data_IF_522583570154
#
_entry.id   IF_522583570154
#
_cell.length_a   1.000
_cell.length_b   1.000
_cell.length_c   1.000
_cell.angle_alpha   90.00
_cell.angle_beta   90.00
_cell.angle_gamma   90.00
#
_symmetry.space_group_name_H-M   'P 1'
#
loop_
_entity.id
_entity.type
_entity.pdbx_description
1 polymer ?
#
# COMPACT_ATOMS: atom_id res chain seq x y z
N UNK A 1 33.50 -16.41 11.40
CA UNK A 1 33.50 -18.01 10.91
C UNK A 1 33.73 -18.38 9.60
N UNK A 2 34.56 -19.20 9.04
CA UNK A 2 35.12 -19.49 7.59
C UNK A 2 33.79 -20.45 6.93
N UNK A 3 33.52 -20.14 6.41
CA UNK A 3 32.53 -21.36 5.57
C UNK A 3 33.45 -21.90 4.16
N UNK A 4 33.15 -23.13 3.73
CA UNK A 4 33.82 -23.64 3.15
C UNK A 4 32.79 -24.45 2.24
N UNK A 5 32.98 -24.65 0.67
CA UNK A 5 31.88 -25.62 0.21
C UNK A 5 32.24 -27.23 0.17
N UNK A 6 30.80 -27.65 0.48
CA UNK A 6 30.96 -29.36 0.90
C UNK A 6 32.18 -29.89 0.00
N UNK A 7 32.77 -30.97 0.87
CA UNK A 7 34.29 -31.43 0.32
C UNK A 7 35.54 -30.56 0.27
N UNK A 8 35.46 -29.32 0.04
CA UNK A 8 36.57 -28.30 0.58
C UNK A 8 36.95 -27.76 1.78
N UNK A 9 38.39 -28.56 1.89
CA UNK A 9 38.84 -27.53 2.83
C UNK A 9 39.94 -26.34 2.67
N UNK A 10 39.26 -24.89 3.88
CA UNK A 10 40.54 -24.32 3.57
C UNK A 10 41.54 -24.32 4.47
N UNK A 11 42.92 -24.01 3.43
CA UNK A 11 44.03 -24.13 3.82
C UNK A 11 44.59 -23.40 5.11
N UNK A 12 45.32 -23.50 5.81
CA UNK A 12 45.56 -22.45 7.32
C UNK A 12 45.87 -21.73 6.81
N UNK A 13 47.30 -21.67 5.70
CA UNK A 13 47.14 -20.37 5.59
C UNK A 13 46.65 -19.44 5.03
N UNK A 14 45.42 -19.50 4.70
CA UNK A 14 44.09 -18.64 4.31
C UNK A 14 43.07 -18.43 5.37
N UNK A 15 43.47 -18.70 7.02
CA UNK A 15 42.48 -18.79 7.39
C UNK A 15 43.10 -17.61 8.49
N UNK A 16 43.33 -16.84 7.36
CA UNK A 16 43.39 -15.38 8.02
C UNK A 16 42.10 -14.18 7.98
N UNK A 17 42.15 -13.76 9.51
CA UNK A 17 41.79 -12.27 10.31
C UNK A 17 41.45 -11.22 9.44
N UNK A 18 42.23 -10.96 8.37
CA UNK A 18 41.96 -9.08 8.51
C UNK A 18 41.48 -9.25 6.88
N UNK A 19 40.55 -8.06 6.91
CA UNK A 19 39.41 -7.90 5.67
C UNK A 19 39.82 -7.05 4.57
N UNK A 20 41.00 -7.52 4.26
CA UNK A 20 41.78 -6.97 3.11
C UNK A 20 41.40 -7.73 2.32
N UNK A 21 40.98 -6.70 1.07
CA UNK A 21 40.69 -7.91 -0.38
C UNK A 21 41.89 -7.21 -1.21
N UNK A 22 42.45 -8.42 -1.46
CA UNK A 22 43.88 -9.10 -2.41
C UNK A 22 43.60 -8.14 -4.34
N UNK A 23 42.78 -8.03 -4.64
CA UNK A 23 42.11 -7.58 -5.92
C UNK A 23 42.27 -5.93 -5.90
N UNK A 24 41.22 -5.34 -4.67
CA UNK A 24 41.51 -3.63 -5.09
C UNK A 24 42.28 -3.20 -3.86
N UNK A 25 43.01 -3.92 -3.18
CA UNK A 25 43.59 -3.23 -2.05
C UNK A 25 43.49 -2.50 -0.86
N UNK A 26 41.94 -2.56 -0.70
CA UNK A 26 41.12 -1.53 0.00
C UNK A 26 40.79 -2.31 1.14
N UNK A 27 41.26 -1.57 2.49
CA UNK A 27 41.14 -2.36 3.58
C UNK A 27 39.82 -1.35 3.79
N UNK A 28 38.71 -2.34 4.22
CA UNK A 28 37.34 -1.94 4.63
C UNK A 28 36.54 -2.49 6.07
N UNK A 29 35.84 -2.64 6.56
CA UNK A 29 35.00 -3.52 7.49
C UNK A 29 33.94 -3.71 6.37
N UNK A 30 34.62 -4.92 6.17
CA UNK A 30 33.33 -5.84 5.27
C UNK A 30 32.65 -7.06 6.57
N UNK A 31 31.70 -6.95 5.66
CA UNK A 31 31.01 -8.32 6.94
C UNK A 31 31.64 -9.70 6.75
N UNK A 32 31.61 -9.90 5.28
CA UNK A 32 32.35 -10.85 4.35
C UNK A 32 33.47 -10.23 3.59
N UNK A 33 34.28 -11.95 3.26
CA UNK A 33 35.60 -11.98 2.32
C UNK A 33 35.80 -13.34 1.82
N UNK A 34 35.88 -13.58 0.65
CA UNK A 34 35.14 -14.82 -0.46
C UNK A 34 37.25 -15.40 -0.28
N UNK A 35 37.16 -16.48 -0.49
CA UNK A 35 38.53 -17.40 -0.98
C UNK A 35 38.37 -17.90 -2.05
N UNK A 36 39.04 -17.62 -2.84
CA UNK A 36 38.60 -18.19 -4.37
C UNK A 36 39.99 -19.20 -5.12
N UNK A 37 39.67 -20.05 -5.04
CA UNK A 37 40.51 -21.39 -5.44
C UNK A 37 40.55 -21.27 -6.95
N UNK A 38 41.82 -21.00 -7.68
CA UNK A 38 42.10 -21.16 -8.91
C UNK A 38 42.88 -22.75 -9.47
N UNK A 39 42.23 -23.20 -10.63
CA UNK A 39 42.35 -24.55 -10.90
C UNK A 39 44.21 -24.97 -11.26
N UNK A 40 45.00 -23.90 -10.93
CA UNK A 40 46.32 -23.98 -11.05
C UNK A 40 46.68 -24.54 -9.27
N UNK A 41 45.79 -24.53 -8.23
CA UNK A 41 46.01 -24.43 -6.87
C UNK A 41 46.06 -23.17 -6.66
N UNK A 42 46.38 -21.95 -6.76
CA UNK A 42 46.53 -20.52 -5.85
C UNK A 42 45.38 -20.21 -5.72
N UNK A 43 45.71 -19.26 -4.59
CA UNK A 43 44.30 -18.97 -3.49
C UNK A 43 44.28 -17.51 -4.18
N UNK A 44 42.99 -17.05 -3.59
CA UNK A 44 42.74 -15.22 -3.64
C UNK A 44 42.12 -14.97 -2.45
N UNK A 45 41.71 -14.24 -1.74
CA UNK A 45 41.20 -13.18 -1.37
C UNK A 45 40.55 -11.95 -1.59
N UNK A 46 39.31 -12.35 -1.85
CA UNK A 46 38.96 -10.87 -2.69
C UNK A 46 37.08 -10.56 -1.81
N UNK A 47 36.90 -9.16 -2.03
CA UNK A 47 35.59 -8.43 -1.29
C UNK A 47 34.34 -9.45 -1.94
N UNK A 48 32.76 -9.13 -1.72
CA UNK A 48 31.94 -9.48 -2.13
C UNK A 48 31.73 -8.76 -3.70
N UNK A 49 31.72 -7.47 -3.81
CA UNK A 49 31.71 -6.40 -4.55
C UNK A 49 33.17 -6.82 -5.80
N UNK A 50 33.75 -7.30 -5.58
CA UNK A 50 35.17 -7.88 -6.62
C UNK A 50 34.88 -9.29 -6.84
N UNK A 51 33.86 -10.30 -6.59
CA UNK A 51 33.66 -11.91 -6.53
C UNK A 51 33.24 -11.59 -8.24
N UNK A 52 32.49 -10.70 -8.67
CA UNK A 52 31.74 -10.63 -10.32
C UNK A 52 32.96 -10.44 -11.23
N UNK A 53 34.32 -9.68 -10.74
CA UNK A 53 35.36 -9.74 -11.66
C UNK A 53 36.52 -11.03 -11.65
N UNK A 54 35.81 -12.18 -11.49
CA UNK A 54 36.37 -13.77 -10.88
C UNK A 54 35.35 -14.62 -11.62
N UNK A 55 34.43 -14.49 -11.14
CA UNK A 55 33.26 -15.64 -11.25
C UNK A 55 32.06 -15.36 -12.16
N UNK A 56 32.01 -13.93 -12.81
CA UNK A 56 30.78 -13.34 -13.53
C UNK A 56 29.32 -13.27 -12.56
N UNK A 57 29.74 -13.99 -11.29
CA UNK A 57 28.24 -13.69 -10.55
C UNK A 57 28.60 -12.92 -9.50
N UNK A 58 27.58 -12.36 -8.56
CA UNK A 58 27.74 -11.63 -7.20
C UNK A 58 27.94 -12.39 -6.30
N UNK A 59 28.37 -12.07 -5.20
CA UNK A 59 28.63 -12.34 -3.82
C UNK A 59 26.97 -13.21 -3.11
N UNK A 60 25.82 -11.83 -3.85
CA UNK A 60 24.25 -12.22 -3.49
C UNK A 60 24.36 -13.69 -3.38
N UNK A 61 24.71 -14.07 -4.89
CA UNK A 61 23.97 -15.93 -5.75
C UNK A 61 24.67 -16.28 -5.13
N UNK A 62 25.97 -16.56 -4.65
CA UNK A 62 26.91 -17.34 -4.20
C UNK A 62 26.44 -17.63 -2.59
N UNK A 63 25.91 -16.43 -1.82
CA UNK A 63 25.56 -17.04 -0.43
C UNK A 63 23.89 -17.48 -0.66
N UNK A 64 23.05 -17.31 -1.53
CA UNK A 64 22.01 -17.90 -1.89
C UNK A 64 22.10 -19.77 -1.87
N UNK A 65 23.32 -20.02 -2.23
CA UNK A 65 23.72 -21.67 -2.60
C UNK A 65 24.13 -22.32 -1.43
N UNK A 66 24.94 -21.66 -0.85
CA UNK A 66 25.30 -21.71 0.70
C UNK A 66 24.26 -21.84 1.60
N UNK A 67 23.49 -20.61 2.00
CA UNK A 67 22.60 -20.79 2.92
C UNK A 67 20.95 -21.65 2.71
N UNK A 68 21.31 -22.36 1.03
CA UNK A 68 20.16 -24.03 0.83
C UNK A 68 20.77 -25.06 1.61
N UNK A 69 22.27 -24.63 1.15
CA UNK A 69 23.18 -26.14 1.73
C UNK A 69 23.01 -26.56 3.11
N UNK A 70 23.13 -24.99 4.05
CA UNK A 70 23.40 -25.37 5.20
C UNK A 70 21.85 -25.66 6.43
N UNK A 71 20.80 -24.94 5.44
CA UNK A 71 18.93 -25.24 5.88
C UNK A 71 19.43 -26.56 5.79
N UNK A 72 19.70 -27.44 5.19
CA UNK A 72 19.80 -29.00 5.26
C UNK A 72 20.74 -29.46 6.43
N UNK A 73 21.11 -29.26 6.85
CA UNK A 73 22.43 -29.34 7.48
C UNK A 73 22.22 -29.79 8.97
N UNK A 74 21.66 -28.56 9.04
CA UNK A 74 21.50 -28.26 10.78
C UNK A 74 20.36 -28.82 11.71
N UNK A 75 20.12 -30.37 11.01
CA UNK A 75 19.48 -31.15 11.84
C UNK A 75 19.97 -32.43 12.81
N UNK A 76 21.19 -32.18 12.89
CA UNK A 76 22.41 -32.56 13.74
C UNK A 76 23.23 -31.79 14.73
N UNK A 77 23.27 -30.71 15.81
CA UNK A 77 24.01 -30.84 16.70
C UNK A 77 23.88 -30.13 17.59
N UNK A 78 23.68 -30.36 19.12
CA UNK A 78 23.72 -29.13 19.66
C UNK A 78 24.99 -29.26 20.00
N UNK A 79 24.99 -27.41 20.11
CA UNK A 79 25.78 -26.32 21.36
C UNK A 79 26.01 -25.11 21.15
N UNK A 80 26.22 -25.12 22.37
CA UNK A 80 25.88 -23.44 23.09
C UNK A 80 26.17 -22.35 22.17
N UNK A 81 25.57 -21.43 21.36
CA UNK A 81 25.81 -20.04 21.13
C UNK A 81 25.09 -18.70 21.70
N UNK A 82 25.98 -17.47 21.77
CA UNK A 82 25.48 -16.96 22.75
C UNK A 82 24.06 -16.07 21.65
N UNK A 83 23.15 -15.75 22.01
CA UNK A 83 21.51 -15.30 22.23
C UNK A 83 21.70 -14.03 21.13
N UNK A 84 21.33 -14.41 20.06
CA UNK A 84 20.40 -13.51 19.04
C UNK A 84 19.22 -14.56 18.94
N UNK A 85 18.24 -14.95 19.94
CA UNK A 85 17.30 -15.99 20.01
C UNK A 85 16.02 -15.21 18.61
N UNK A 86 16.10 -14.64 17.76
CA UNK A 86 14.98 -14.37 17.16
C UNK A 86 14.82 -15.07 15.56
N UNK A 87 13.90 -15.60 14.96
CA UNK A 87 13.72 -15.92 14.03
C UNK A 87 14.74 -14.96 12.71
N UNK A 88 15.31 -15.33 11.76
CA UNK A 88 15.77 -14.64 10.59
C UNK A 88 14.64 -14.73 9.78
N UNK A 89 14.30 -14.76 9.84
CA UNK A 89 13.11 -14.52 8.75
C UNK A 89 11.41 -14.81 8.86
N UNK A 90 10.52 -13.86 8.71
CA UNK A 90 9.43 -14.05 9.79
C UNK A 90 8.15 -13.88 8.01
N UNK A 91 7.20 -14.86 8.01
CA UNK A 91 6.57 -14.93 7.06
C UNK A 91 5.74 -13.72 6.90
N UNK A 92 5.62 -13.17 5.54
CA UNK A 92 5.09 -11.84 5.09
C UNK A 92 3.58 -11.91 5.62
N UNK A 93 3.33 -12.72 5.59
CA UNK A 93 1.22 -12.34 6.11
C UNK A 93 1.39 -12.64 7.59
N UNK A 94 2.40 -13.22 8.27
CA UNK A 94 2.08 -12.56 9.50
C UNK A 94 2.86 -11.69 10.05
N UNK A 95 3.64 -10.69 9.35
CA UNK A 95 3.90 -9.47 9.71
C UNK A 95 2.54 -8.63 8.92
N UNK A 96 2.14 -8.69 7.91
CA UNK A 96 0.60 -8.27 7.53
C UNK A 96 -0.51 -8.30 8.78
N UNK A 97 -0.34 -9.01 8.90
CA UNK A 97 -1.91 -9.52 10.47
C UNK A 97 -0.95 -8.28 11.41
N UNK A 98 0.32 -8.44 11.49
CA UNK A 98 0.70 -7.41 13.44
C UNK A 98 0.69 -6.18 12.65
N UNK A 99 1.36 -6.15 11.42
CA UNK A 99 0.29 -4.24 10.99
C UNK A 99 -1.00 -3.82 11.09
N UNK A 100 -1.64 -4.97 10.30
CA UNK A 100 -3.02 -4.74 10.12
C UNK A 100 -3.67 -4.15 11.70
N UNK A 101 -2.87 -5.19 12.89
CA UNK A 101 -3.65 -4.76 14.10
C UNK A 101 -3.06 -3.37 14.34
N UNK A 102 -2.10 -3.35 14.70
CA UNK A 102 -1.42 -2.34 14.63
C UNK A 102 -1.76 -1.13 14.59
N UNK A 103 -1.83 -0.51 13.09
CA UNK A 103 -2.54 0.01 12.47
C UNK A 103 -3.92 0.55 12.96
N UNK A 104 -4.72 -0.34 13.44
CA UNK A 104 -6.22 -0.19 14.21
C UNK A 104 -6.03 0.21 15.24
N UNK A 105 -4.73 -0.17 16.09
CA UNK A 105 -4.64 0.77 17.54
C UNK A 105 -4.31 2.44 17.41
N UNK A 106 -3.05 2.51 16.11
CA UNK A 106 -2.63 4.01 16.49
C UNK A 106 -2.72 4.47 15.16
N UNK A 107 -3.07 3.77 14.06
CA UNK A 107 -2.62 4.50 12.95
C UNK A 107 -1.28 4.25 12.16
N UNK A 108 -1.37 4.44 10.74
CA UNK A 108 -0.23 4.47 9.67
C UNK A 108 0.98 5.86 10.52
N UNK A 109 1.87 5.52 10.44
CA UNK A 109 3.25 6.78 10.28
C UNK A 109 4.51 6.08 9.73
N UNK A 110 4.73 6.25 8.77
CA UNK A 110 6.00 6.01 8.10
C UNK A 110 6.91 6.30 9.02
N UNK A 111 8.38 5.37 8.73
CA UNK A 111 9.11 5.86 9.19
C UNK A 111 10.10 7.30 9.01
N UNK A 112 10.13 7.86 7.84
CA UNK A 112 10.50 9.12 7.50
C UNK A 112 9.25 10.41 8.32
N UNK A 113 8.18 9.93 8.20
CA UNK A 113 7.18 10.47 8.97
C UNK A 113 7.23 10.74 10.28
N UNK A 114 7.57 9.80 10.99
CA UNK A 114 7.69 9.61 12.64
C UNK A 114 8.77 10.04 13.16
N UNK A 115 10.29 10.14 11.97
CA UNK A 115 11.37 11.32 12.05
C UNK A 115 10.91 12.99 11.82
N UNK A 116 10.13 12.98 11.16
CA UNK A 116 9.89 14.65 10.64
C UNK A 116 8.80 14.93 12.14
N UNK A 117 8.40 14.49 12.45
CA UNK A 117 6.71 14.75 13.61
C UNK A 117 7.41 14.56 15.07
N UNK A 118 8.27 13.45 15.11
CA UNK A 118 8.90 13.24 16.31
C UNK A 118 8.46 12.09 16.87
N UNK A 119 7.43 11.70 16.03
CA UNK A 119 6.54 10.21 16.60
C UNK A 119 7.09 9.07 16.36
N UNK A 120 6.49 7.70 16.79
CA UNK A 120 7.14 6.35 16.98
C UNK A 120 6.58 5.86 15.47
N UNK A 121 7.50 5.28 14.80
CA UNK A 121 6.94 4.75 13.32
C UNK A 121 6.32 3.58 13.66
N UNK A 122 5.24 3.23 12.84
CA UNK A 122 4.53 1.91 12.67
C UNK A 122 5.29 0.57 12.82
N UNK A 123 6.28 0.57 12.65
CA UNK A 123 7.40 -0.80 12.55
C UNK A 123 8.29 -0.42 13.82
N UNK A 124 8.28 0.64 14.39
CA UNK A 124 8.43 0.31 15.76
C UNK A 124 7.28 -0.25 16.73
N UNK A 125 6.43 -0.06 16.56
CA UNK A 125 5.41 -0.64 17.36
C UNK A 125 4.89 -2.44 17.04
N UNK A 126 5.25 -2.70 15.42
CA UNK A 126 4.94 -3.54 15.23
C UNK A 126 6.37 -4.99 15.97
N UNK A 127 7.36 -4.30 15.96
CA UNK A 127 8.26 -4.93 16.36
C UNK A 127 8.48 -5.04 17.56
N UNK A 128 7.85 -4.00 18.95
CA UNK A 128 7.70 -4.19 19.75
C UNK A 128 6.70 -5.50 20.07
N UNK A 129 5.80 -5.34 19.44
CA UNK A 129 4.79 -6.68 19.91
C UNK A 129 5.05 -7.79 19.34
N UNK A 130 5.68 -7.69 17.99
CA UNK A 130 6.46 -9.15 17.82
C UNK A 130 7.52 -9.61 19.06
N UNK A 131 8.23 -8.60 19.21
CA UNK A 131 9.20 -9.25 20.06
C UNK A 131 8.24 -9.73 21.58
N UNK A 132 7.13 -9.22 21.83
CA UNK A 132 6.23 -9.43 22.86
C UNK A 132 5.11 -10.97 22.88
N UNK A 133 5.28 -11.13 21.70
CA UNK A 133 4.84 -12.20 20.97
C UNK A 133 5.56 -13.73 21.06
N UNK A 134 6.74 -13.36 21.10
CA UNK A 134 8.55 -14.42 21.00
C UNK A 134 8.65 -14.42 22.34
N UNK A 135 7.96 -13.59 23.47
CA UNK A 135 8.58 -14.12 25.01
C UNK A 135 7.24 -14.70 25.68
N UNK A 136 7.82 -15.93 26.64
CA UNK A 136 7.15 -16.57 27.20
C UNK A 136 6.86 -16.03 28.74
N UNK A 137 7.27 -15.10 29.21
CA UNK A 137 6.68 -14.68 30.16
C UNK A 137 6.06 -13.23 30.21
N UNK A 138 4.81 -13.12 31.15
CA UNK A 138 3.95 -12.23 30.94
C UNK A 138 4.26 -11.15 32.30
N UNK A 139 5.71 -10.72 32.65
CA UNK A 139 6.26 -9.79 33.50
C UNK A 139 6.30 -8.26 33.49
N UNK A 140 5.57 -7.98 32.04
CA UNK A 140 5.59 -6.24 31.81
C UNK A 140 4.03 -5.62 32.07
N UNK A 141 3.72 -5.32 32.61
CA UNK A 141 2.75 -4.66 31.98
C UNK A 141 2.89 -3.55 31.53
N UNK A 142 2.94 -3.25 30.58
CA UNK A 142 3.32 -2.63 29.20
C UNK A 142 2.20 -2.24 28.28
N UNK A 143 1.91 -1.36 27.53
CA UNK A 143 1.23 -1.27 26.23
C UNK A 143 1.01 -2.17 25.40
N UNK A 144 2.43 -3.22 24.97
CA UNK A 144 2.57 -4.33 24.39
C UNK A 144 2.06 -5.39 24.33
N UNK A 145 2.16 -5.98 25.98
CA UNK A 145 1.83 -7.17 26.66
C UNK A 145 0.01 -6.96 26.59
N UNK A 146 -0.23 -5.96 26.73
CA UNK A 146 -1.77 -5.63 26.63
C UNK A 146 -2.40 -6.22 25.08
N UNK A 147 -1.75 -5.63 23.87
CA UNK A 147 -1.71 -5.46 23.08
C UNK A 147 -1.44 -7.12 22.27
N UNK A 148 -0.25 -7.37 22.87
CA UNK A 148 -0.45 -9.23 22.82
C UNK A 148 -1.51 -10.16 23.12
N UNK A 149 -1.85 -9.70 24.14
CA UNK A 149 -3.29 -10.33 24.46
C UNK A 149 -4.65 -10.34 23.74
N UNK A 150 -4.65 -9.31 23.02
CA UNK A 150 -5.78 -8.35 22.63
C UNK A 150 -5.59 -9.09 20.85
N UNK A 151 -4.33 -8.98 20.38
CA UNK A 151 -3.87 -10.16 18.82
C UNK A 151 -4.19 -11.78 18.70
N UNK A 152 -3.56 -11.88 20.03
CA UNK A 152 -4.38 -13.56 19.87
C UNK A 152 -5.58 -13.81 20.33
N UNK A 153 -6.23 -12.69 21.08
CA UNK A 153 -7.56 -12.81 21.31
C UNK A 153 -8.76 -12.67 19.53
N UNK A 154 -7.68 -11.19 18.77
CA UNK A 154 -8.55 -10.96 17.70
C UNK A 154 -7.82 -11.80 16.70
N UNK A 155 -7.10 -12.60 16.75
CA UNK A 155 -5.99 -13.36 15.34
C UNK A 155 -6.81 -14.45 14.88
N UNK A 156 -7.28 -13.36 13.50
CA UNK A 156 -8.09 -14.45 12.68
C UNK A 156 -7.44 -15.13 11.17
N UNK A 157 -8.08 -15.87 10.53
CA UNK A 157 -6.63 -16.38 9.18
C UNK A 157 -7.70 -15.12 8.61
N UNK A 158 -6.19 -13.82 8.66
CA UNK A 158 -6.71 -12.91 7.36
C UNK A 158 -6.08 -13.30 6.25
N UNK A 159 -6.92 -13.36 5.24
CA UNK A 159 -6.40 -13.53 3.85
C UNK A 159 -5.77 -12.34 3.44
N UNK A 160 -4.23 -12.33 2.78
CA UNK A 160 -3.42 -11.25 2.23
C UNK A 160 -2.99 -11.49 1.19
N UNK A 161 -3.97 -13.03 0.24
CA UNK A 161 -3.57 -13.13 -1.06
C UNK A 161 -3.44 -11.82 -1.90
N UNK A 162 -4.95 -11.27 -1.72
CA UNK A 162 -4.32 -10.30 -3.02
C UNK A 162 -3.64 -8.98 -2.88
N UNK A 163 -3.30 -8.89 -1.69
CA UNK A 163 -2.14 -7.82 -1.04
C UNK A 163 -0.63 -8.21 -1.71
N UNK A 164 -0.65 -9.78 -1.24
CA UNK A 164 0.61 -9.98 -2.26
C UNK A 164 0.49 -10.22 -3.64
N UNK A 165 -0.53 -10.47 -4.11
CA UNK A 165 -0.29 -10.82 -5.57
C UNK A 165 -0.27 -9.25 -6.25
N UNK A 166 -1.10 -8.27 -5.69
CA UNK A 166 -0.86 -7.16 -6.26
C UNK A 166 0.70 -6.55 -6.31
N UNK A 167 0.87 -6.38 -4.96
CA UNK A 167 2.68 -6.45 -5.02
C UNK A 167 3.65 -7.17 -5.76
N UNK A 168 3.37 -8.20 -6.63
CA UNK A 168 4.14 -8.88 -7.62
C UNK A 168 3.59 -8.18 -9.03
N UNK A 169 2.40 -6.69 -8.84
CA UNK A 169 2.63 -6.19 -10.42
C UNK A 169 3.64 -5.27 -10.45
N UNK A 170 4.62 -4.76 -9.62
CA UNK A 170 5.14 -3.80 -9.10
C UNK A 170 6.38 -3.69 -10.82
N UNK A 171 6.64 -2.95 -10.97
CA UNK A 171 7.77 -2.37 -12.40
C UNK A 171 8.85 -2.47 -11.71
N UNK A 172 9.71 -3.04 -11.22
CA UNK A 172 11.42 -3.12 -10.44
C UNK A 172 12.27 -2.26 -11.02
N UNK A 173 12.14 -2.17 -12.57
CA UNK A 173 13.03 -1.63 -13.23
C UNK A 173 13.24 -0.11 -13.10
N UNK A 174 12.45 0.71 -12.33
CA UNK A 174 11.53 1.93 -12.50
C UNK A 174 12.31 3.00 -10.75
N UNK A 175 11.60 2.12 -9.57
CA UNK A 175 11.57 2.78 -8.69
C UNK A 175 12.15 1.57 -7.12
N UNK A 176 13.23 1.63 -6.49
CA UNK A 176 14.02 1.23 -5.38
C UNK A 176 13.01 1.17 -4.25
N UNK A 177 11.80 1.66 -3.92
CA UNK A 177 10.96 1.06 -3.28
C UNK A 177 10.43 0.26 -3.62
N UNK A 178 9.50 0.38 -4.63
CA UNK A 178 9.01 -1.31 -5.25
C UNK A 178 9.56 -1.90 -5.57
N UNK A 179 10.78 -2.05 -6.33
CA UNK A 179 11.35 -3.28 -6.27
C UNK A 179 11.46 -3.94 -5.06
N UNK A 180 11.64 -3.59 -4.13
CA UNK A 180 11.84 -4.18 -2.21
C UNK A 180 10.38 -4.68 -2.13
N UNK A 181 9.74 -4.03 -2.85
CA UNK A 181 8.27 -4.47 -2.07
C UNK A 181 8.01 -5.76 -3.18
N UNK A 182 8.29 -5.79 -4.02
CA UNK A 182 7.69 -7.16 -5.25
C UNK A 182 9.34 -8.23 -5.02
N UNK A 183 10.62 -7.94 -4.40
CA UNK A 183 11.09 -9.27 -3.82
C UNK A 183 10.55 -9.90 -2.35
N UNK A 184 9.85 -8.63 -1.36
CA UNK A 184 9.59 -9.27 -0.26
C UNK A 184 8.13 -10.43 -0.94
N UNK A 185 7.28 -9.80 -1.61
CA UNK A 185 6.14 -10.59 -2.42
C UNK A 185 6.69 -12.08 -2.99
N UNK A 186 7.33 -12.05 -3.50
CA UNK A 186 8.17 -12.98 -4.10
C UNK A 186 8.83 -14.03 -2.98
N UNK A 187 9.55 -13.24 -2.39
CA UNK A 187 10.22 -14.41 -1.29
C UNK A 187 8.95 -15.07 -0.01
N UNK A 188 8.12 -13.98 0.13
CA UNK A 188 7.44 -14.43 1.28
C UNK A 188 7.37 -14.53 2.43
N UNK A 189 8.42 -13.63 2.66
CA UNK A 189 8.88 -13.50 4.28
C UNK A 189 9.80 -12.31 3.89
N UNK A 190 9.98 -11.84 5.59
CA UNK A 190 11.03 -10.65 5.79
C UNK A 190 12.25 -11.12 6.78
N UNK A 191 13.23 -10.27 6.17
CA UNK A 191 14.36 -10.67 7.55
C UNK A 191 14.04 -8.98 8.72
N UNK A 192 14.72 -8.70 9.01
CA UNK A 192 15.50 -7.32 10.43
C UNK A 192 15.78 -6.07 9.22
N UNK A 193 16.29 -6.70 7.90
CA UNK A 193 16.77 -5.24 7.04
C UNK A 193 15.65 -4.96 6.39
N UNK A 194 14.41 -6.02 6.08
CA UNK A 194 13.86 -5.74 5.17
C UNK A 194 12.11 -5.07 6.18
N UNK A 195 12.46 -5.65 7.28
CA UNK A 195 11.00 -5.54 8.02
C UNK A 195 10.54 -3.67 7.98
N UNK A 196 10.76 -2.61 7.98
CA UNK A 196 10.56 -1.51 7.05
C UNK A 196 9.87 -1.56 6.23
N UNK A 197 10.34 -2.40 5.01
CA UNK A 197 9.10 -2.41 3.86
C UNK A 197 8.14 -3.18 4.01
N UNK A 198 8.47 -4.30 4.50
CA UNK A 198 7.49 -5.61 5.00
C UNK A 198 5.89 -4.68 5.59
N UNK A 199 6.22 -3.57 6.74
CA UNK A 199 5.30 -2.84 7.81
C UNK A 199 4.35 -1.72 6.41
N UNK A 200 5.39 -1.88 5.94
CA UNK A 200 5.14 -0.34 4.58
C UNK A 200 3.93 -1.08 3.61
N UNK A 201 3.92 -2.27 3.97
CA UNK A 201 3.27 -2.86 2.33
C UNK A 201 1.83 -3.06 2.18
N UNK A 202 1.64 -3.24 3.55
CA UNK A 202 -0.29 -3.65 3.56
C UNK A 202 -0.83 -2.62 3.77
N UNK A 203 -0.40 -1.46 4.27
CA UNK A 203 -1.03 0.15 4.16
C UNK A 203 -1.14 0.55 2.96
N UNK A 204 -0.28 0.53 1.96
CA UNK A 204 -0.08 1.43 1.13
C UNK A 204 -0.96 0.34 0.30
N UNK A 205 -1.27 -1.00 -0.26
CA UNK A 205 -1.91 -1.89 -0.70
C UNK A 205 -3.47 -1.31 -0.20
N UNK A 206 -4.14 -1.12 1.18
CA UNK A 206 -5.59 -0.42 2.05
C UNK A 206 -5.45 0.57 1.28
N UNK A 207 -4.19 1.54 0.22
CA UNK A 207 -4.22 2.91 0.08
C UNK A 207 -4.92 2.64 -1.09
N UNK A 208 -4.37 1.65 -1.95
CA UNK A 208 -4.86 1.60 -3.63
C UNK A 208 -6.12 0.94 -3.31
N UNK A 209 -6.54 -0.21 -2.47
CA UNK A 209 -8.11 -0.15 -2.74
C UNK A 209 -9.20 0.73 -2.41
N UNK A 210 -8.82 1.32 -1.33
CA UNK A 210 -9.68 2.51 -1.11
C UNK A 210 -9.45 3.71 -2.41
N UNK A 211 -7.94 4.09 -3.28
CA UNK A 211 -8.29 4.90 -4.31
C UNK A 211 -9.06 4.06 -5.26
N UNK A 212 -8.71 2.93 -5.72
CA UNK A 212 -9.63 2.41 -6.97
C UNK A 212 -11.44 1.63 -6.45
N UNK A 213 -11.21 1.47 -5.14
CA UNK A 213 -12.95 2.12 -5.03
C UNK A 213 -13.50 3.37 -4.94
N UNK A 214 -13.04 4.16 -4.92
CA UNK A 214 -13.18 5.29 -4.98
C UNK A 214 -13.51 5.65 -6.72
N UNK A 215 -12.34 5.55 -7.00
CA UNK A 215 -12.64 5.71 -8.59
C UNK A 215 -13.75 4.73 -9.35
N UNK A 216 -13.72 3.53 -8.38
CA UNK A 216 -15.16 2.53 -9.11
C UNK A 216 -16.58 2.95 -8.34
N UNK A 217 -16.65 3.87 -7.54
CA UNK A 217 -17.56 4.68 -6.99
C UNK A 217 -17.97 5.57 -8.22
N UNK A 218 -16.91 6.36 -8.07
CA UNK A 218 -17.30 7.68 -9.05
C UNK A 218 -17.28 7.46 -10.51
N UNK A 219 -16.91 5.94 -10.79
CA UNK A 219 -17.43 5.26 -12.88
C UNK A 219 -19.00 4.91 -12.24
N UNK A 220 -19.46 4.66 -11.11
CA UNK A 220 -20.31 3.60 -10.86
C UNK A 220 -21.86 4.28 -10.17
N UNK A 221 -21.53 5.63 -9.19
CA UNK A 221 -22.24 6.87 -9.42
C UNK A 221 -22.74 6.41 -10.78
N UNK A 222 -23.85 6.32 -11.49
CA UNK A 222 -24.37 5.38 -12.57
C UNK A 222 -23.96 6.47 -13.67
N UNK A 223 -23.62 6.06 -14.75
CA UNK A 223 -22.94 6.57 -15.68
C UNK A 223 -24.47 7.64 -16.61
N UNK A 224 -24.96 8.46 -15.73
CA UNK A 224 -26.10 9.17 -16.01
C UNK A 224 -26.43 8.87 -17.68
N UNK A 225 -27.53 8.73 -18.14
CA UNK A 225 -27.97 8.95 -19.68
C UNK A 225 -28.41 10.04 -19.29
N UNK A 226 -28.84 10.56 -20.65
CA UNK A 226 -30.33 11.56 -20.85
C UNK A 226 -31.45 10.70 -21.17
N UNK A 227 -32.40 12.04 -20.14
CA UNK A 227 -34.06 10.68 -19.47
C UNK A 227 -34.44 11.95 -20.13
N UNK A 228 -35.04 10.87 -21.41
CA UNK A 228 -36.41 11.74 -22.47
C UNK A 228 -35.81 12.16 -23.92
N UNK A 229 -36.49 13.28 -24.33
CA UNK A 229 -36.12 13.74 -25.47
C UNK A 229 -36.25 15.51 -25.27
N UNK A 230 -35.64 16.19 -26.07
CA UNK A 230 -35.47 17.57 -26.24
C UNK A 230 -37.10 18.08 -26.00
N UNK A 231 -37.53 19.02 -25.39
CA UNK A 231 -39.59 19.42 -25.60
C UNK A 231 -39.90 18.82 -24.53
N UNK A 232 -39.68 17.56 -23.92
CA UNK A 232 -40.29 16.44 -23.08
C UNK A 232 -40.81 17.32 -21.91
N UNK A 233 -41.97 17.00 -21.29
CA UNK A 233 -42.33 17.10 -19.83
C UNK A 233 -42.40 16.58 -19.11
N UNK A 234 -41.99 16.83 -17.70
CA UNK A 234 -42.46 16.13 -16.45
C UNK A 234 -42.95 16.93 -15.93
N UNK A 235 -44.55 16.34 -16.01
CA UNK A 235 -45.48 17.48 -15.19
C UNK A 235 -46.47 16.39 -14.23
N UNK A 236 -47.22 17.02 -13.54
CA UNK A 236 -47.35 16.57 -11.73
C UNK A 236 -47.99 14.87 -11.51
N UNK A 237 -48.44 14.47 -13.28
CA UNK A 237 -48.83 13.06 -13.45
C UNK A 237 -47.20 12.21 -13.44
N UNK A 238 -46.65 12.78 -14.64
CA UNK A 238 -45.50 11.61 -14.34
C UNK A 238 -43.81 12.69 -14.04
N UNK A 239 -44.39 13.11 -12.57
CA UNK A 239 -42.71 13.98 -12.06
C UNK A 239 -41.75 12.70 -11.37
N UNK A 240 -40.52 13.32 -11.60
CA UNK A 240 -39.07 12.49 -11.19
C UNK A 240 -39.30 12.58 -9.74
N UNK A 241 -39.02 11.42 -8.96
CA UNK A 241 -38.54 11.54 -8.00
C UNK A 241 -37.07 11.61 -7.85
N UNK A 242 -36.58 12.60 -7.29
CA UNK A 242 -35.14 12.62 -7.25
C UNK A 242 -34.43 13.17 -5.55
N UNK A 243 -33.40 13.45 -5.43
CA UNK A 243 -32.18 13.83 -4.49
C UNK A 243 -31.69 14.90 -4.76
N UNK A 244 -31.54 16.00 -4.20
CA UNK A 244 -30.85 17.48 -4.76
C UNK A 244 -29.29 17.38 -4.25
N UNK A 245 -28.15 16.63 -4.81
CA UNK A 245 -26.85 16.15 -4.90
C UNK A 245 -26.15 17.29 -4.36
N UNK A 246 -26.63 18.30 -5.47
CA UNK A 246 -25.40 19.82 -5.21
C UNK A 246 -26.21 21.20 -5.46
N UNK A 247 -26.23 22.14 -4.92
CA UNK A 247 -26.68 23.50 -5.22
C UNK A 247 -24.91 24.46 -4.96
N UNK A 248 -25.35 25.12 -6.12
CA UNK A 248 -23.78 26.07 -6.40
C UNK A 248 -23.87 26.96 -5.15
N UNK A 249 -22.81 28.17 -5.53
CA UNK A 249 -23.23 29.05 -4.89
C UNK A 249 -23.34 29.94 -6.28
N UNK A 250 -24.73 31.37 -5.94
CA UNK A 250 -25.17 31.87 -6.49
C UNK A 250 -24.47 32.72 -7.60
N UNK A 251 -24.33 33.15 -8.94
CA UNK A 251 -23.76 33.77 -9.59
C UNK A 251 -24.63 34.65 -10.44
N UNK A 252 -23.99 35.71 -10.75
CA UNK A 252 -24.34 37.21 -11.21
C UNK A 252 -24.69 36.27 -13.26
N UNK A 253 -26.10 36.83 -13.67
CA UNK A 253 -26.54 36.77 -14.93
C UNK A 253 -26.78 37.87 -15.79
N UNK A 254 -26.33 38.09 -16.54
CA UNK A 254 -27.03 39.45 -17.36
C UNK A 254 -28.47 39.20 -18.10
N UNK A 255 -29.77 39.83 -17.57
CA UNK A 255 -30.63 39.84 -18.23
C UNK A 255 -31.13 41.16 -18.72
N UNK A 256 -31.02 41.83 -19.92
CA UNK A 256 -31.21 42.55 -20.46
C UNK A 256 -30.01 44.17 -19.47
N UNK A 257 -31.23 45.26 -18.78
CA UNK A 257 -30.45 46.42 -18.31
C UNK A 257 -30.27 45.67 -16.80
N UNK A 258 -30.65 44.88 -16.36
CA UNK A 258 -30.60 44.38 -15.04
C UNK A 258 -29.54 43.10 -14.58
N UNK A 259 -28.91 43.29 -13.72
CA UNK A 259 -28.18 42.06 -13.43
C UNK A 259 -29.19 41.62 -11.79
N UNK A 260 -28.78 40.11 -12.73
CA UNK A 260 -30.25 39.48 -11.78
C UNK A 260 -28.60 37.78 -11.39
N UNK A 261 -29.28 36.94 -10.71
CA UNK A 261 -28.73 36.20 -10.15
C UNK A 261 -29.23 34.70 -9.76
N UNK A 262 -28.51 33.36 -10.32
CA UNK A 262 -28.91 32.36 -10.58
C UNK A 262 -27.72 31.67 -9.58
N UNK A 263 -28.39 30.12 -9.58
CA UNK A 263 -27.85 29.36 -8.94
C UNK A 263 -28.14 27.37 -9.54
N UNK A 264 -26.75 26.98 -9.78
CA UNK A 264 -27.31 25.86 -10.38
C UNK A 264 -27.63 24.87 -9.45
N UNK A 265 -28.96 24.06 -9.49
CA UNK A 265 -29.25 23.08 -8.57
C UNK A 265 -29.17 21.25 -9.43
N UNK A 266 -28.60 20.73 -9.31
CA UNK A 266 -27.96 19.15 -9.35
C UNK A 266 -28.58 18.37 -8.79
N UNK A 267 -29.66 17.22 -9.48
CA UNK A 267 -30.78 16.17 -8.71
C UNK A 267 -29.75 14.97 -9.28
N UNK A 268 -30.32 13.84 -8.45
CA UNK A 268 -30.11 12.38 -9.34
C UNK A 268 -31.59 11.85 -8.90
N UNK A 269 -32.01 11.18 -9.86
CA UNK A 269 -33.03 9.37 -9.98
C UNK A 269 -32.52 8.96 -9.48
N UNK A 270 -33.98 7.64 -9.01
CA UNK A 270 -33.41 6.46 -8.69
C UNK A 270 -32.64 5.48 -9.19
N UNK A 271 -32.89 5.90 -10.76
CA UNK A 271 -31.58 5.02 -11.46
C UNK A 271 -30.32 6.07 -11.56
N UNK A 272 -30.30 6.74 -11.10
CA UNK A 272 -29.21 8.09 -10.75
C UNK A 272 -28.78 8.21 -11.94
N UNK A 273 -29.39 9.15 -12.70
CA UNK A 273 -29.52 10.07 -13.91
C UNK A 273 -29.47 11.59 -12.95
N UNK A 274 -28.61 12.24 -13.92
CA UNK A 274 -28.40 13.62 -13.23
C UNK A 274 -29.19 14.63 -13.99
N UNK A 275 -30.15 15.36 -13.20
CA UNK A 275 -30.55 16.56 -13.82
C UNK A 275 -30.31 17.99 -13.31
N UNK A 276 -30.14 18.67 -14.53
CA UNK A 276 -29.87 19.95 -13.99
C UNK A 276 -30.74 21.18 -13.94
N UNK A 277 -30.87 22.20 -13.33
CA UNK A 277 -32.10 23.49 -13.59
C UNK A 277 -31.07 24.76 -13.00
N UNK A 278 -31.35 25.78 -13.62
CA UNK A 278 -30.96 27.21 -13.30
C UNK A 278 -32.09 28.05 -12.64
N UNK A 279 -31.64 28.43 -11.53
CA UNK A 279 -32.94 29.16 -11.32
C UNK A 279 -32.31 30.51 -10.14
N UNK A 280 -32.88 31.65 -10.19
CA UNK A 280 -32.45 32.20 -9.02
C UNK A 280 -33.11 32.40 -7.55
N UNK A 281 -34.23 31.97 -7.51
CA UNK A 281 -35.16 31.15 -6.70
C UNK A 281 -34.47 30.14 -5.69
N UNK A 282 -34.59 30.32 -4.30
CA UNK A 282 -34.34 29.30 -3.30
C UNK A 282 -35.24 28.63 -3.16
N UNK A 283 -34.79 26.96 -3.87
CA UNK A 283 -35.90 25.79 -3.48
C UNK A 283 -35.90 24.79 -3.10
N UNK A 284 -34.82 24.28 -3.10
CA UNK A 284 -34.34 23.04 -1.87
C UNK A 284 -32.96 23.09 -1.21
N UNK A 285 -32.51 22.34 -0.27
CA UNK A 285 -30.97 21.85 0.37
C UNK A 285 -30.71 20.91 0.09
N UNK A 286 -29.23 20.79 -0.30
CA UNK A 286 -28.37 19.38 -0.65
C UNK A 286 -28.82 18.82 0.36
N UNK A 287 -29.46 17.71 -0.01
CA UNK A 287 -30.33 16.34 0.46
C UNK A 287 -31.68 16.18 0.57
N UNK A 288 -31.63 16.89 0.28
CA UNK A 288 -33.37 16.82 0.33
C UNK A 288 -33.85 15.74 -1.46
N UNK A 289 -35.13 14.91 -0.52
CA UNK A 289 -36.04 14.29 -1.49
C UNK A 289 -37.17 14.92 -2.30
N UNK A 290 -37.57 14.84 -3.07
CA UNK A 290 -38.30 15.68 -3.76
C UNK A 290 -38.90 15.04 -5.30
N UNK A 291 -40.28 15.66 -5.30
CA UNK A 291 -41.08 15.72 -7.00
C UNK A 291 -40.82 17.09 -7.25
N UNK A 292 -39.89 16.58 -8.32
CA UNK A 292 -39.32 17.06 -9.81
C UNK A 292 -40.20 17.44 -10.96
N UNK A 293 -40.75 18.65 -11.51
CA UNK A 293 -41.33 18.76 -12.64
C UNK A 293 -40.50 19.93 -13.51
N UNK A 294 -40.65 20.14 -14.75
CA UNK A 294 -39.80 20.59 -15.58
C UNK A 294 -40.13 20.56 -17.30
N UNK A 295 -39.52 21.32 -18.13
CA UNK A 295 -39.10 21.05 -19.66
C UNK A 295 -37.74 20.20 -19.84
N UNK A 296 -37.47 19.27 -20.89
CA UNK A 296 -35.66 18.90 -20.98
C UNK A 296 -35.98 20.18 -22.21
N UNK A 297 -34.87 20.68 -21.81
CA UNK A 297 -34.29 21.96 -23.01
C UNK A 297 -33.12 21.37 -23.43
N UNK A 298 -31.99 20.84 -23.14
CA UNK A 298 -31.06 20.16 -23.43
C UNK A 298 -30.15 18.77 -22.66
N UNK A 299 -29.86 18.21 -23.61
CA UNK A 299 -28.56 16.84 -23.45
C UNK A 299 -27.45 17.57 -23.29
N UNK A 300 -26.41 17.84 -22.14
CA UNK A 300 -25.25 17.91 -22.04
C UNK A 300 -24.43 17.29 -21.38
N UNK A 301 -22.84 17.13 -21.19
CA UNK A 301 -21.72 16.62 -20.55
C UNK A 301 -21.44 17.85 -19.80
N UNK A 302 -21.11 17.47 -18.70
CA UNK A 302 -20.73 18.37 -17.83
C UNK A 302 -19.08 18.36 -18.31
N UNK A 303 -18.67 19.56 -18.54
CA UNK A 303 -17.50 19.86 -18.59
C UNK A 303 -16.61 19.05 -17.78
N UNK A 304 -16.70 19.46 -16.87
CA UNK A 304 -15.99 19.19 -15.31
C UNK A 304 -15.89 17.75 -15.03
N UNK A 305 -16.88 16.81 -14.67
CA UNK A 305 -16.89 15.46 -14.32
C UNK A 305 -17.05 14.72 -15.35
N UNK A 306 -17.64 15.10 -16.71
CA UNK A 306 -17.43 14.24 -17.62
C UNK A 306 -18.87 13.23 -17.44
N UNK A 307 -19.91 13.71 -17.03
CA UNK A 307 -21.28 12.91 -16.67
C UNK A 307 -21.93 13.89 -17.70
N UNK A 308 -22.98 12.74 -18.45
CA UNK A 308 -24.15 13.35 -19.06
C UNK A 308 -25.26 13.62 -18.23
N UNK A 309 -26.14 14.77 -18.50
CA UNK A 309 -27.06 15.60 -17.41
C UNK A 309 -28.03 15.84 -17.99
N UNK A 310 -29.49 16.18 -17.70
CA UNK A 310 -30.79 16.61 -18.86
C UNK A 310 -31.08 17.61 -17.93
N UNK A 311 -31.30 18.88 -18.94
CA UNK A 311 -31.33 20.50 -18.29
C UNK A 311 -32.39 20.35 -18.35
N UNK A 312 -33.17 20.77 -17.28
CA UNK A 312 -34.49 21.41 -17.33
C UNK A 312 -34.61 22.71 -17.10
N UNK A 313 -35.94 23.25 -17.79
CA UNK A 313 -36.33 25.19 -17.21
C UNK A 313 -37.91 25.24 -16.60
N UNK A 314 -37.92 25.76 -16.16
CA UNK A 314 -39.81 25.91 -15.32
C UNK A 314 -39.68 25.14 -14.77
N UNK A 315 -38.59 24.95 -13.63
CA UNK A 315 -38.63 23.19 -12.96
C UNK A 315 -39.79 24.02 -11.57
N UNK A 316 -40.82 22.97 -11.08
CA UNK A 316 -41.06 23.08 -9.78
C UNK A 316 -41.11 21.90 -8.82
N UNK A 317 -40.07 22.36 -7.93
CA UNK A 317 -39.95 21.15 -6.94
C UNK A 317 -40.95 21.07 -5.63
N UNK A 318 -41.18 20.12 -5.39
CA UNK A 318 -41.90 19.82 -4.35
C UNK A 318 -41.64 18.82 -3.07
N UNK A 319 -41.19 19.11 -2.19
CA UNK A 319 -40.39 18.51 -1.21
C UNK A 319 -41.26 17.74 -0.62
N UNK A 320 -40.83 15.74 -0.41
CA UNK A 320 -41.57 14.72 -0.09
C UNK A 320 -42.06 14.80 1.32
#
# INVERSE_FOLDING_TARGET
MFYTAPTQTLPKEQQHFAMDCEHCNKVRMRNDIFVLQHVDGSYKRVGGNCLAAYLGINAADVLLTTDLFHSTVTLTTDEEFYKSNGPTDYPLTFIFSLTKFVIGKVGYVSNSKAKELGQVATSSHVISLLSRLQEDYDNQRDMYSIWKSEYIADSTNDDFSDCIAWLKTFETSINDYERNLYQLAVNGYCTFKSFGFAVSAYPKYIAHVAKETEKRLKTQSSVSDYVGSVGDKFTAKNSLYVVCTHVSNKYPVNFGYRETYNQAYTFEDTCGNQFVTYTGAEKCAQGDSLKLTGEIVRHEVNKHTGIKQTQLKNCRMKLD
#
